data_IF_905543843216
#
_entry.id   IF_905543843216
#
_cell.length_a   1.000
_cell.length_b   1.000
_cell.length_c   1.000
_cell.angle_alpha   90.00
_cell.angle_beta   90.00
_cell.angle_gamma   90.00
#
_symmetry.space_group_name_H-M   'P 1'
#
loop_
_entity.id
_entity.type
_entity.pdbx_description
1 polymer ?
#
# COMPACT_ATOMS: atom_id res chain seq x y z
N UNK A 1 0.25 10.09 10.64
CA UNK A 1 1.55 9.87 10.94
C UNK A 1 2.76 9.64 10.18
N UNK A 2 3.87 10.54 10.05
CA UNK A 2 4.71 10.78 8.68
C UNK A 2 6.42 10.01 9.50
N UNK A 3 6.66 9.19 8.55
CA UNK A 3 8.07 8.89 8.66
C UNK A 3 8.83 8.60 7.22
N UNK A 4 9.97 9.32 7.48
CA UNK A 4 11.09 9.49 6.54
C UNK A 4 12.25 8.73 6.95
N UNK A 5 12.66 8.58 6.35
CA UNK A 5 14.08 8.07 6.51
C UNK A 5 15.26 8.42 5.05
N UNK A 6 16.10 9.10 6.01
CA UNK A 6 17.19 9.67 5.05
C UNK A 6 18.45 8.70 5.28
N UNK A 7 19.85 8.55 4.68
CA UNK A 7 21.13 8.26 5.01
C UNK A 7 21.63 8.34 6.06
N UNK A 8 21.25 9.08 7.27
CA UNK A 8 21.89 9.62 8.16
C UNK A 8 20.64 9.23 9.47
N UNK A 9 19.17 10.05 9.32
CA UNK A 9 18.32 10.20 10.02
C UNK A 9 17.32 9.26 9.55
N UNK A 10 16.48 8.68 10.65
CA UNK A 10 14.87 8.50 10.75
C UNK A 10 14.15 9.44 11.20
N UNK A 11 12.90 9.86 10.95
CA UNK A 11 12.33 10.91 11.49
C UNK A 11 10.82 10.31 11.49
N UNK A 12 10.09 10.73 12.65
CA UNK A 12 8.70 10.67 12.85
C UNK A 12 7.72 11.58 13.04
N UNK A 13 6.72 12.29 12.79
CA UNK A 13 6.15 13.44 13.51
C UNK A 13 4.78 12.95 12.73
N UNK A 14 3.81 13.86 13.65
CA UNK A 14 2.22 13.65 13.48
C UNK A 14 2.16 13.73 12.61
N UNK A 15 1.92 13.99 11.55
CA UNK A 15 1.68 14.92 10.45
C UNK A 15 -0.02 15.50 10.56
N UNK A 16 0.51 16.58 11.91
CA UNK A 16 -0.27 17.90 12.34
C UNK A 16 -0.48 18.89 10.71
N UNK A 17 -1.19 19.37 10.42
CA UNK A 17 -0.78 21.06 9.89
C UNK A 17 -0.15 21.82 10.20
N UNK A 18 0.95 21.98 11.15
CA UNK A 18 1.86 22.55 11.19
C UNK A 18 3.33 22.76 10.73
N UNK A 19 3.56 22.61 9.39
CA UNK A 19 4.84 22.06 8.61
C UNK A 19 5.36 20.85 8.84
N UNK A 20 4.30 19.80 9.80
CA UNK A 20 4.80 18.50 9.81
C UNK A 20 5.86 18.60 11.38
N UNK A 21 5.96 19.74 11.96
CA UNK A 21 6.68 20.45 13.18
C UNK A 21 6.84 19.41 14.43
N UNK A 22 5.69 18.84 14.59
CA UNK A 22 5.46 17.52 16.07
C UNK A 22 6.53 16.60 15.99
N UNK A 23 7.79 16.40 16.49
CA UNK A 23 7.70 14.73 16.32
C UNK A 23 7.18 14.13 17.39
N UNK A 24 6.99 12.58 16.58
CA UNK A 24 6.33 11.50 17.94
C UNK A 24 7.81 10.47 17.98
N UNK A 25 9.05 11.10 16.99
CA UNK A 25 10.17 11.05 18.01
C UNK A 25 10.73 12.21 17.63
N UNK A 26 11.93 12.64 18.97
CA UNK A 26 12.70 11.52 20.00
C UNK A 26 11.59 11.40 21.07
N UNK A 27 12.14 9.61 21.36
CA UNK A 27 13.05 9.01 20.70
C UNK A 27 12.62 7.62 19.84
N UNK A 28 13.52 7.55 19.24
CA UNK A 28 13.40 6.47 18.00
C UNK A 28 12.60 5.24 18.49
N UNK A 29 13.02 5.02 19.94
CA UNK A 29 11.86 4.15 20.67
C UNK A 29 11.00 3.84 20.67
N UNK A 30 9.78 4.91 19.99
CA UNK A 30 8.42 4.76 19.48
C UNK A 30 8.03 4.07 18.41
N UNK A 31 9.08 4.13 17.52
CA UNK A 31 8.87 3.09 16.27
C UNK A 31 9.66 2.10 15.82
N UNK A 32 10.64 1.85 16.36
CA UNK A 32 11.56 1.12 16.53
C UNK A 32 10.94 -0.79 16.89
N UNK A 33 9.75 -0.53 17.01
CA UNK A 33 9.00 -1.89 17.08
C UNK A 33 8.48 -2.33 15.93
N UNK A 34 8.74 -1.30 14.88
CA UNK A 34 7.78 -1.84 14.09
C UNK A 34 8.08 -1.38 12.40
N UNK A 35 9.28 -0.49 12.70
CA UNK A 35 10.21 0.56 11.60
C UNK A 35 11.78 -0.33 11.63
N UNK A 36 11.83 -0.98 9.98
CA UNK A 36 13.33 -1.34 10.13
C UNK A 36 13.92 -0.87 8.98
N UNK A 37 15.56 -0.61 8.85
CA UNK A 37 15.96 0.24 7.47
C UNK A 37 16.60 -0.57 7.33
N UNK A 38 17.00 -1.92 7.47
CA UNK A 38 18.23 -2.43 7.09
C UNK A 38 17.60 -3.82 6.08
N UNK A 39 16.98 -2.86 5.87
CA UNK A 39 16.32 -4.16 4.57
C UNK A 39 16.62 -4.49 3.36
N UNK A 40 17.28 -5.58 2.57
CA UNK A 40 17.21 -5.12 1.19
C UNK A 40 16.50 -6.52 0.49
N UNK A 41 16.33 -6.76 -0.68
CA UNK A 41 15.56 -7.57 -1.38
C UNK A 41 16.04 -7.30 -2.72
N UNK A 42 15.63 -8.08 -3.47
CA UNK A 42 15.96 -8.18 -5.24
C UNK A 42 14.75 -7.64 -6.02
N UNK A 43 14.59 -6.53 -6.87
CA UNK A 43 13.48 -6.56 -7.56
C UNK A 43 14.21 -6.77 -8.97
N UNK A 44 13.43 -7.83 -9.42
CA UNK A 44 13.78 -8.74 -10.74
C UNK A 44 13.50 -7.60 -11.80
N UNK A 45 12.29 -7.24 -11.72
CA UNK A 45 12.25 -6.61 -12.81
C UNK A 45 11.74 -5.51 -12.64
N UNK A 46 12.84 -4.51 -11.72
CA UNK A 46 13.35 -3.64 -12.09
C UNK A 46 15.42 -3.51 -12.06
N UNK A 47 15.37 -4.97 -11.57
CA UNK A 47 16.66 -5.41 -12.11
C UNK A 47 18.08 -4.54 -11.16
N UNK A 48 17.41 -4.44 -10.03
CA UNK A 48 18.12 -3.49 -8.69
C UNK A 48 17.33 -4.16 -7.37
N UNK A 49 18.38 -3.88 -6.82
CA UNK A 49 18.65 -4.37 -4.95
C UNK A 49 17.52 -3.39 -4.05
N UNK A 50 16.68 -3.46 -3.82
CA UNK A 50 15.50 -2.35 -2.92
C UNK A 50 16.54 -2.14 -1.57
N UNK A 51 16.64 -0.81 -1.20
CA UNK A 51 16.96 -0.47 -0.01
C UNK A 51 15.81 -0.19 0.33
N UNK A 52 15.10 -1.15 1.42
CA UNK A 52 13.56 -1.19 2.32
C UNK A 52 13.75 -0.45 3.02
N UNK A 53 12.72 0.35 3.12
CA UNK A 53 12.29 1.00 5.30
C UNK A 53 11.05 0.10 5.37
N UNK A 54 11.22 -0.97 6.00
CA UNK A 54 10.41 -2.00 6.00
C UNK A 54 9.26 -1.92 7.11
N UNK A 55 7.64 -1.81 7.44
CA UNK A 55 6.73 -1.49 8.21
C UNK A 55 6.25 -3.02 8.80
N UNK A 56 6.76 -3.37 9.85
CA UNK A 56 5.53 -4.21 10.84
C UNK A 56 4.37 -3.85 11.40
N UNK A 57 3.48 -4.42 10.81
CA UNK A 57 2.07 -4.31 10.70
C UNK A 57 1.66 -4.80 12.20
N UNK A 58 1.99 -5.94 12.31
CA UNK A 58 1.73 -6.61 13.44
C UNK A 58 2.41 -5.85 14.49
N UNK A 59 3.54 -5.61 14.71
CA UNK A 59 4.03 -4.67 15.80
C UNK A 59 3.31 -2.87 15.93
N UNK A 60 3.13 -2.92 14.68
CA UNK A 60 2.35 -1.43 14.28
C UNK A 60 1.17 -1.44 15.54
N UNK A 61 0.29 -2.48 15.13
CA UNK A 61 -1.05 -2.76 15.82
C UNK A 61 -0.38 -2.63 17.51
N UNK A 62 0.56 -3.73 17.81
CA UNK A 62 0.89 -3.66 19.00
C UNK A 62 0.77 -1.86 19.91
N UNK A 63 1.74 -1.87 18.98
CA UNK A 63 2.19 -0.06 19.55
C UNK A 63 1.34 1.04 19.26
N UNK A 64 0.16 0.43 18.70
CA UNK A 64 -0.97 1.63 18.36
C UNK A 64 -1.95 2.45 18.99
N UNK A 65 -2.10 1.70 20.59
CA UNK A 65 -2.93 2.24 21.81
C UNK A 65 -1.65 3.58 21.84
N UNK A 66 -0.25 3.15 22.44
CA UNK A 66 0.55 4.07 22.75
C UNK A 66 0.48 5.63 21.73
N UNK A 67 1.06 5.26 20.33
CA UNK A 67 0.72 5.97 19.25
C UNK A 67 -0.21 6.52 19.54
N UNK A 68 -1.72 6.16 19.50
CA UNK A 68 -3.16 7.26 19.51
C UNK A 68 -3.00 7.59 20.73
N UNK A 69 -2.43 7.63 21.99
CA UNK A 69 -2.49 8.66 23.24
C UNK A 69 -1.47 9.70 23.16
N UNK A 70 0.35 9.45 22.56
CA UNK A 70 0.98 10.25 22.13
C UNK A 70 0.65 11.63 21.25
N UNK A 71 -0.25 11.05 20.39
CA UNK A 71 -0.52 11.64 19.36
C UNK A 71 -2.21 12.36 19.61
N UNK A 72 -2.67 12.36 20.65
CA UNK A 72 -4.40 12.35 20.74
C UNK A 72 -5.33 12.18 19.73
N UNK A 73 -4.90 11.39 18.86
CA UNK A 73 -5.90 10.46 18.05
C UNK A 73 -5.19 9.78 17.07
N UNK A 74 -6.38 8.64 16.52
CA UNK A 74 -5.83 7.54 15.69
C UNK A 74 -4.67 8.00 14.46
N UNK A 75 -3.69 7.09 14.67
CA UNK A 75 -2.94 6.86 13.12
C UNK A 75 -4.00 6.42 12.22
N UNK A 76 -4.92 7.70 11.54
CA UNK A 76 -5.55 7.11 10.13
C UNK A 76 -4.87 6.92 8.98
N UNK A 77 -3.62 7.57 8.74
CA UNK A 77 -2.63 7.65 7.54
C UNK A 77 -1.35 7.67 8.06
N UNK A 78 -0.47 6.56 7.15
CA UNK A 78 1.09 6.45 7.94
C UNK A 78 1.33 6.65 6.41
N UNK A 79 1.73 8.07 6.41
CA UNK A 79 2.71 7.92 5.66
C UNK A 79 4.55 8.19 5.63
N UNK A 80 5.05 7.23 4.51
CA UNK A 80 6.25 6.42 4.98
C UNK A 80 7.31 6.94 3.25
N UNK A 81 8.79 7.48 3.89
CA UNK A 81 9.24 7.73 2.25
C UNK A 81 10.95 7.55 2.85
N UNK A 82 11.04 6.64 1.93
CA UNK A 82 12.52 6.26 2.22
C UNK A 82 13.30 7.30 1.18
N UNK A 83 14.23 8.08 1.76
CA UNK A 83 14.74 9.13 0.46
C UNK A 83 16.36 8.89 0.79
N UNK A 84 16.90 7.32 0.94
CA UNK A 84 18.04 7.47 1.10
C UNK A 84 18.87 7.55 -0.45
N UNK A 85 19.65 7.63 -0.90
CA UNK A 85 20.67 8.20 -1.95
C UNK A 85 20.84 6.20 -2.93
N UNK A 86 20.57 6.50 -3.67
CA UNK A 86 20.25 5.50 -4.82
C UNK A 86 21.12 5.72 -5.75
N UNK A 87 21.61 4.54 -6.63
CA UNK A 87 22.43 4.40 -8.01
C UNK A 87 22.14 3.36 -8.98
N UNK A 88 22.68 3.13 -10.18
CA UNK A 88 22.00 2.58 -11.37
C UNK A 88 22.05 0.87 -10.61
N UNK A 89 21.73 0.60 -9.13
CA UNK A 89 22.03 -1.16 -8.82
C UNK A 89 20.93 -0.74 -7.98
N UNK A 90 20.73 0.09 -7.31
CA UNK A 90 19.70 0.61 -6.47
C UNK A 90 18.11 1.06 -6.42
N UNK A 91 17.25 0.71 -5.47
CA UNK A 91 16.18 1.34 -5.58
C UNK A 91 15.81 1.54 -4.15
N UNK A 92 15.18 3.08 -3.44
CA UNK A 92 14.62 3.35 -2.70
C UNK A 92 13.36 2.29 -2.54
N UNK A 93 12.41 1.76 -1.12
CA UNK A 93 10.80 0.99 -1.17
C UNK A 93 10.76 1.25 -0.24
N UNK A 94 9.12 1.23 0.30
CA UNK A 94 8.66 0.49 1.34
C UNK A 94 7.98 -0.93 1.49
N UNK A 95 8.13 -1.58 2.55
CA UNK A 95 8.26 -2.92 2.52
C UNK A 95 7.12 -3.05 3.57
N UNK A 96 5.58 -3.81 3.70
CA UNK A 96 4.41 -3.67 4.42
C UNK A 96 4.96 -5.25 4.91
N UNK A 97 4.89 -5.81 6.15
CA UNK A 97 5.02 -7.11 6.33
C UNK A 97 3.66 -7.70 8.04
N UNK A 98 3.56 -8.86 8.10
CA UNK A 98 2.28 -9.26 8.77
C UNK A 98 1.17 -7.97 8.95
N UNK A 99 0.52 -7.65 8.14
CA UNK A 99 -0.71 -6.83 7.48
C UNK A 99 -1.81 -7.52 7.61
N UNK A 100 -2.12 -9.27 7.85
CA UNK A 100 -3.43 -9.39 7.93
C UNK A 100 -4.31 -8.91 8.64
N UNK A 101 -4.08 -8.62 9.77
CA UNK A 101 -4.66 -7.60 10.44
C UNK A 101 -4.63 -6.16 10.71
N UNK A 102 -5.26 -5.00 10.62
CA UNK A 102 -5.23 -3.36 10.53
C UNK A 102 -6.01 -2.66 11.89
N UNK A 103 -5.49 -2.04 12.20
CA UNK A 103 -6.40 -1.31 13.42
C UNK A 103 -7.35 -1.21 12.53
N UNK A 104 -8.62 -1.21 13.70
CA UNK A 104 -10.11 -0.97 13.44
C UNK A 104 -11.02 0.18 12.85
N UNK A 105 -10.00 1.46 13.05
CA UNK A 105 -10.01 2.69 12.95
C UNK A 105 -9.58 3.16 11.70
N UNK A 106 -9.09 2.33 10.82
CA UNK A 106 -8.78 1.76 9.22
C UNK A 106 -7.51 2.39 9.28
N UNK A 107 -6.91 2.37 8.41
CA UNK A 107 -5.34 2.84 7.78
C UNK A 107 -5.34 2.65 6.16
N UNK A 108 -4.44 4.28 6.29
CA UNK A 108 -4.07 4.28 4.87
C UNK A 108 -2.56 4.45 4.77
N UNK A 109 -1.98 3.18 3.97
CA UNK A 109 -0.38 3.12 3.74
C UNK A 109 -0.54 4.30 2.66
N UNK A 110 0.70 5.10 2.67
CA UNK A 110 0.77 6.36 1.60
C UNK A 110 2.54 6.16 1.71
N UNK A 111 2.84 6.15 0.48
CA UNK A 111 4.19 6.24 -0.13
C UNK A 111 4.57 7.20 -1.46
N UNK A 112 5.85 7.94 -1.20
CA UNK A 112 6.36 8.20 -2.33
C UNK A 112 7.08 7.42 -3.22
N UNK A 113 6.90 6.34 -2.84
CA UNK A 113 7.98 4.86 -3.18
C UNK A 113 7.44 3.65 -3.87
N UNK A 114 8.28 2.58 -4.88
CA UNK A 114 7.31 1.38 -4.59
C UNK A 114 7.05 0.60 -3.36
N UNK A 115 5.70 0.33 -2.94
CA UNK A 115 5.43 -0.35 -2.05
C UNK A 115 5.45 -1.71 -2.47
N UNK A 116 6.46 -2.67 -1.37
CA UNK A 116 6.41 -4.15 -1.27
C UNK A 116 5.34 -4.64 -0.32
N UNK A 117 4.16 -5.51 -0.63
CA UNK A 117 3.21 -5.74 0.67
C UNK A 117 3.40 -7.57 0.40
N UNK A 118 3.67 -7.76 1.29
CA UNK A 118 4.34 -9.26 2.30
C UNK A 118 3.29 -9.96 2.79
N UNK A 119 2.83 -11.12 2.17
CA UNK A 119 1.28 -12.16 2.94
C UNK A 119 0.44 -11.60 2.46
N UNK A 120 -0.48 -11.58 3.39
CA UNK A 120 -2.20 -11.51 3.57
C UNK A 120 -2.44 -9.84 3.88
N UNK A 121 -3.30 -9.07 3.34
CA UNK A 121 -3.31 -7.68 4.22
C UNK A 121 -4.45 -7.31 3.95
N UNK A 122 -5.03 -6.99 5.27
CA UNK A 122 -6.76 -6.62 5.90
C UNK A 122 -7.30 -7.81 5.52
N UNK A 123 -6.78 -8.98 5.51
CA UNK A 123 -7.90 -10.25 5.59
C UNK A 123 -7.67 -11.17 6.65
N UNK A 124 -8.32 -10.27 7.73
CA UNK A 124 -8.74 -11.51 9.01
C UNK A 124 -9.34 -12.89 8.29
N UNK A 125 -9.52 -13.99 9.33
CA UNK A 125 -9.84 -15.40 9.07
C UNK A 125 -10.65 -15.35 8.13
N UNK A 126 -11.52 -14.42 8.50
CA UNK A 126 -12.92 -14.97 7.64
C UNK A 126 -12.71 -14.82 6.01
N UNK A 127 -11.93 -13.58 6.06
CA UNK A 127 -11.91 -12.94 4.63
C UNK A 127 -10.77 -13.39 3.53
N UNK A 128 -10.13 -14.15 4.15
CA UNK A 128 -8.81 -15.11 3.49
C UNK A 128 -9.56 -15.94 2.51
N UNK A 129 -9.19 -15.73 0.90
CA UNK A 129 -9.39 -16.60 -0.11
C UNK A 129 -11.08 -16.03 -0.45
N UNK A 130 -11.17 -15.31 -0.10
CA UNK A 130 -12.87 -14.93 -0.32
C UNK A 130 -13.18 -13.70 -0.61
N UNK A 131 -14.39 -13.20 -1.49
CA UNK A 131 -14.87 -11.88 -1.43
C UNK A 131 -15.58 -11.38 -0.04
N UNK A 132 -15.78 -11.73 0.80
CA UNK A 132 -16.18 -10.93 2.16
C UNK A 132 -15.27 -10.39 3.00
N UNK A 133 -15.73 -9.41 2.57
CA UNK A 133 -14.93 -7.63 3.42
C UNK A 133 -15.29 -7.63 4.73
N UNK A 134 -16.60 -7.85 5.03
CA UNK A 134 -17.23 -7.56 6.66
C UNK A 134 -16.68 -6.89 7.20
N UNK A 135 -15.67 -8.23 7.26
CA UNK A 135 -14.55 -8.42 8.95
C UNK A 135 -13.21 -7.09 8.97
N UNK A 136 -12.97 -6.60 7.31
CA UNK A 136 -12.63 -6.21 6.95
C UNK A 136 -11.91 -4.46 7.49
N UNK A 137 -10.84 -3.86 7.75
CA UNK A 137 -11.04 -2.02 8.14
C UNK A 137 -10.98 -1.70 6.96
N UNK A 138 -10.96 -0.17 7.12
CA UNK A 138 -11.26 0.47 5.89
C UNK A 138 -9.60 1.03 5.42
N UNK A 139 -9.34 0.37 4.71
CA UNK A 139 -8.16 0.34 4.69
C UNK A 139 -7.63 0.85 2.91
N UNK A 140 -6.42 1.42 2.34
CA UNK A 140 -5.68 1.93 0.98
C UNK A 140 -4.39 2.02 0.85
N UNK A 141 -3.56 1.65 -0.02
CA UNK A 141 -2.77 1.40 -0.36
C UNK A 141 -2.05 2.97 -1.56
N UNK A 142 -1.15 3.83 -1.26
CA UNK A 142 -0.98 4.42 -1.97
C UNK A 142 0.58 4.65 -2.06
N UNK A 143 0.75 4.21 -3.52
CA UNK A 143 2.21 4.00 -3.79
C UNK A 143 2.72 4.50 -5.62
N UNK A 144 3.77 4.50 -5.50
CA UNK A 144 4.52 4.85 -6.79
C UNK A 144 4.08 3.93 -7.45
N UNK A 145 3.88 2.08 -7.15
CA UNK A 145 3.72 0.98 -7.38
C UNK A 145 3.49 0.21 -6.78
N UNK A 146 2.48 -0.52 -6.84
CA UNK A 146 2.48 -1.65 -6.08
C UNK A 146 3.16 -3.10 -6.32
N UNK A 147 3.99 -3.99 -5.52
CA UNK A 147 4.28 -5.01 -5.90
C UNK A 147 3.50 -6.40 -4.73
N UNK A 148 2.82 -6.95 -4.97
CA UNK A 148 2.39 -8.49 -3.90
C UNK A 148 3.65 -9.54 -3.71
N UNK A 149 3.66 -9.45 -2.42
CA UNK A 149 4.63 -10.77 -2.51
C UNK A 149 3.99 -11.83 -1.43
N UNK A 150 3.62 -13.19 -1.73
CA UNK A 150 2.98 -13.87 -0.95
C UNK A 150 3.64 -14.07 0.52
N UNK A 151 3.05 -15.05 1.65
CA UNK A 151 3.62 -15.24 2.36
C UNK A 151 5.06 -15.96 2.97
N UNK A 152 4.80 -16.75 1.55
CA UNK A 152 6.28 -17.59 1.45
C UNK A 152 7.72 -17.05 1.08
N UNK A 153 7.14 -15.92 0.72
CA UNK A 153 8.28 -14.58 -0.14
C UNK A 153 9.79 -14.80 1.06
N UNK A 154 10.68 -14.69 0.51
CA UNK A 154 12.12 -14.74 1.22
C UNK A 154 13.04 -13.77 0.22
N UNK A 155 13.34 -12.57 0.54
CA UNK A 155 14.66 -11.65 0.26
C UNK A 155 15.63 -12.59 -0.55
N UNK A 156 16.01 -13.20 0.87
CA UNK A 156 17.06 -13.85 0.15
C UNK A 156 17.18 -14.72 -0.86
N UNK A 157 16.09 -15.14 -1.49
CA UNK A 157 15.97 -15.96 -2.79
C UNK A 157 15.32 -15.18 -4.18
N UNK A 158 15.55 -13.97 -3.86
CA UNK A 158 14.40 -12.87 -4.92
C UNK A 158 15.28 -12.65 -6.51
N UNK A 159 16.32 -12.75 -6.63
CA UNK A 159 17.83 -13.29 -7.71
C UNK A 159 17.49 -14.61 -7.98
N UNK A 160 16.84 -15.44 -7.30
CA UNK A 160 17.01 -16.80 -7.76
C UNK A 160 15.95 -16.91 -9.26
N UNK A 161 15.98 -18.22 -9.65
CA UNK A 161 15.31 -18.91 -11.16
C UNK A 161 14.06 -18.75 -10.73
N UNK A 162 13.06 -18.25 -11.36
CA UNK A 162 11.41 -18.24 -10.80
C UNK A 162 11.14 -19.72 -11.11
N UNK A 163 11.67 -20.75 -12.16
CA UNK A 163 11.24 -22.23 -11.58
C UNK A 163 11.79 -22.80 -10.42
N UNK A 164 12.61 -22.25 -9.53
CA UNK A 164 13.16 -22.67 -8.46
C UNK A 164 11.95 -22.98 -7.01
N UNK A 165 11.97 -23.67 -6.48
CA UNK A 165 10.42 -23.74 -5.40
C UNK A 165 10.60 -22.70 -4.37
N UNK A 166 11.91 -22.00 -4.11
CA UNK A 166 12.42 -21.20 -3.62
C UNK A 166 11.17 -20.14 -4.10
N UNK A 167 10.77 -19.78 -5.55
CA UNK A 167 10.10 -18.95 -5.70
C UNK A 167 8.83 -19.03 -6.51
N UNK A 168 8.02 -20.12 -5.51
CA UNK A 168 6.88 -20.54 -5.73
C UNK A 168 5.85 -20.04 -4.69
N UNK A 169 4.83 -18.80 -4.86
CA UNK A 169 4.03 -18.21 -4.60
C UNK A 169 3.00 -19.69 -3.65
N UNK A 170 2.29 -18.69 -2.39
CA UNK A 170 1.17 -19.35 -1.60
C UNK A 170 -0.03 -18.46 -2.36
N UNK A 171 -0.96 -18.90 -1.52
CA UNK A 171 -2.72 -18.20 -2.10
C UNK A 171 -2.00 -16.89 -0.75
N UNK A 172 -2.82 -15.67 -1.95
CA UNK A 172 -2.65 -14.72 -1.12
C UNK A 172 -4.06 -13.40 -1.36
N UNK A 173 -4.05 -13.21 0.01
CA UNK A 173 -5.73 -12.36 0.18
C UNK A 173 -5.25 -10.63 0.33
N UNK A 174 -5.90 -9.68 -0.34
CA UNK A 174 -5.26 -8.04 -0.65
C UNK A 174 -6.49 -7.61 -0.48
N UNK A 175 -7.07 -7.17 0.90
CA UNK A 175 -8.42 -6.14 1.05
C UNK A 175 -8.07 -4.98 1.25
N UNK A 176 -7.93 -4.12 0.28
CA UNK A 176 -7.47 -2.18 -0.12
C UNK A 176 -8.22 -1.94 -1.11
N UNK A 177 -8.62 -0.93 -1.02
CA UNK A 177 -8.70 0.45 -2.26
C UNK A 177 -6.96 1.00 -2.27
N UNK A 178 -6.37 0.31 -3.81
CA UNK A 178 -5.25 0.76 -4.38
C UNK A 178 -5.38 1.72 -5.02
N UNK A 179 -4.31 2.65 -4.95
CA UNK A 179 -4.00 4.05 -5.55
C UNK A 179 -2.51 3.80 -6.20
N UNK A 180 -2.13 3.74 -7.35
CA UNK A 180 -0.85 3.70 -7.69
C UNK A 180 -0.27 3.95 -9.39
N UNK A 181 0.82 4.36 -9.72
CA UNK A 181 1.11 4.23 -11.36
C UNK A 181 1.14 3.17 -11.66
N UNK A 182 1.44 3.29 -12.69
CA UNK A 182 2.01 2.14 -14.00
C UNK A 182 2.76 2.41 -15.36
N UNK A 183 3.39 1.63 -15.59
CA UNK A 183 4.51 1.60 -16.63
C UNK A 183 3.41 2.29 -17.95
N UNK A 184 3.63 3.30 -18.54
CA UNK A 184 2.54 3.45 -19.57
C UNK A 184 2.50 2.56 -20.99
N UNK A 185 1.85 2.14 -21.43
CA UNK A 185 1.66 1.44 -23.16
C UNK A 185 2.84 2.62 -23.52
N UNK A 186 3.66 2.11 -24.83
CA UNK A 186 4.83 2.87 -25.58
C UNK A 186 5.78 2.24 -26.01
N UNK A 187 5.66 2.84 -27.36
CA UNK A 187 6.41 1.90 -27.91
C UNK A 187 6.42 0.87 -28.11
N UNK A 188 5.91 0.00 -28.28
CA UNK A 188 5.60 -1.35 -28.58
C UNK A 188 5.87 -1.71 -27.08
N UNK A 189 5.48 -1.36 -26.14
CA UNK A 189 5.64 -1.83 -24.76
C UNK A 189 4.17 -1.68 -24.51
N UNK A 190 3.08 -2.94 -23.99
CA UNK A 190 2.54 -3.02 -22.99
C UNK A 190 2.44 -3.00 -21.49
N UNK A 191 1.62 -1.90 -21.21
CA UNK A 191 1.62 -1.57 -19.85
C UNK A 191 1.74 -3.49 -18.63
N UNK A 192 0.71 -3.77 -19.21
CA UNK A 192 0.40 -5.00 -19.06
C UNK A 192 -1.17 -4.92 -17.65
N UNK A 193 -1.96 -3.64 -18.45
CA UNK A 193 -2.97 -3.41 -18.08
C UNK A 193 -3.62 -3.97 -16.21
N UNK A 194 -4.79 -3.96 -16.15
CA UNK A 194 -5.54 -4.36 -14.92
C UNK A 194 -4.74 -5.67 -14.25
N UNK A 195 -4.29 -6.52 -15.12
CA UNK A 195 -3.56 -8.16 -14.85
C UNK A 195 -2.05 -7.24 -14.27
N UNK A 196 -1.84 -6.84 -14.65
CA UNK A 196 -0.27 -6.17 -14.03
C UNK A 196 -0.02 -5.04 -13.55
N UNK A 197 -1.29 -4.32 -12.40
CA UNK A 197 -1.76 -3.14 -12.21
C UNK A 197 -1.09 -3.72 -10.54
N UNK A 198 -1.39 -4.55 -10.10
CA UNK A 198 -0.38 -5.03 -8.84
C UNK A 198 0.40 -5.99 -9.54
N UNK A 199 1.44 -5.39 -9.36
CA UNK A 199 3.08 -6.42 -9.77
C UNK A 199 3.35 -7.60 -9.38
N UNK A 200 3.75 -8.62 -9.75
CA UNK A 200 4.16 -9.81 -8.57
C UNK A 200 5.44 -10.12 -9.17
N UNK A 201 6.66 -11.16 -8.28
CA UNK A 201 8.15 -11.47 -8.15
C UNK A 201 8.24 -13.02 -7.87
N UNK A 202 7.11 -13.62 -7.81
CA UNK A 202 6.98 -15.30 -7.79
C UNK A 202 6.53 -15.77 -8.94
N UNK A 203 6.36 -17.29 -8.99
CA UNK A 203 5.79 -18.21 -9.15
C UNK A 203 4.76 -18.36 -8.99
N UNK A 204 2.83 -17.75 -9.19
CA UNK A 204 1.97 -17.94 -9.07
C UNK A 204 1.38 -19.30 -9.47
N UNK A 205 2.05 -19.91 -10.41
CA UNK A 205 1.63 -21.36 -10.93
C UNK A 205 0.50 -22.14 -10.07
N UNK A 206 -0.71 -22.41 -10.38
CA UNK A 206 -1.80 -22.89 -9.43
C UNK A 206 -2.18 -22.26 -8.23
N UNK A 207 -1.59 -21.23 -8.44
CA UNK A 207 -1.76 -19.88 -7.10
C UNK A 207 -3.09 -19.08 -7.19
N UNK A 208 -3.69 -18.47 -5.89
CA UNK A 208 -4.74 -17.88 -6.47
C UNK A 208 -4.30 -16.63 -5.62
N UNK A 209 -4.58 -15.68 -6.28
CA UNK A 209 -4.05 -13.70 -5.64
C UNK A 209 -5.51 -13.44 -5.91
N UNK A 210 -6.21 -13.06 -4.46
CA UNK A 210 -7.60 -12.86 -4.38
C UNK A 210 -7.43 -10.76 -3.91
N UNK A 211 -8.08 -10.57 -4.57
CA UNK A 211 -8.17 -9.13 -3.94
C UNK A 211 -9.48 -8.45 -4.27
N UNK A 212 -10.38 -7.96 -3.08
CA UNK A 212 -10.97 -7.55 -2.79
C UNK A 212 -10.60 -6.15 -2.43
N UNK A 213 -11.31 -4.97 -3.76
CA UNK A 213 -10.87 -3.66 -4.00
C UNK A 213 -11.34 -2.81 -4.85
N UNK A 214 -10.49 -1.32 -4.73
CA UNK A 214 -10.83 -0.58 -6.06
C UNK A 214 -9.29 -0.06 -6.38
N UNK A 215 -9.25 -0.13 -7.72
CA UNK A 215 -7.87 0.13 -8.12
C UNK A 215 -7.89 1.29 -9.06
N UNK A 216 -6.82 1.97 -8.59
CA UNK A 216 -7.47 4.20 -9.13
C UNK A 216 -6.12 3.81 -9.73
N UNK A 217 -5.65 3.83 -11.27
CA UNK A 217 -4.08 4.24 -11.97
C UNK A 217 -4.33 5.59 -12.31
N UNK A 218 -3.63 6.77 -11.64
CA UNK A 218 -3.55 7.59 -11.22
C UNK A 218 -2.63 8.45 -12.34
N UNK A 219 -1.17 7.93 -12.13
CA UNK A 219 -0.43 8.63 -13.05
C UNK A 219 0.54 7.57 -13.79
N UNK A 220 1.83 7.75 -14.18
CA UNK A 220 2.68 6.88 -14.85
C UNK A 220 3.98 6.61 -13.85
N UNK A 221 4.08 5.60 -13.09
CA UNK A 221 5.22 5.32 -11.83
C UNK A 221 6.89 6.03 -12.67
N UNK A 222 7.31 6.44 -11.15
CA UNK A 222 8.38 7.26 -11.64
C UNK A 222 9.56 7.04 -10.73
N UNK A 223 9.33 5.57 -10.39
CA UNK A 223 10.50 5.00 -9.19
C UNK A 223 10.66 3.26 -10.24
N UNK A 224 9.70 2.59 -10.08
CA UNK A 224 9.30 1.31 -10.53
C UNK A 224 9.31 1.42 -11.75
N UNK A 225 10.47 1.92 -13.03
CA UNK A 225 9.73 2.18 -14.15
C UNK A 225 10.01 1.05 -15.43
N UNK A 226 10.17 0.02 -14.98
CA UNK A 226 10.92 -1.08 -15.69
C UNK A 226 9.50 -1.87 -16.47
N UNK A 227 9.49 -1.85 -17.69
CA UNK A 227 8.65 -2.12 -18.24
C UNK A 227 7.70 -4.06 -18.06
N UNK A 228 6.74 -4.16 -18.26
CA UNK A 228 5.98 -5.09 -18.48
C UNK A 228 6.85 -6.29 -19.06
N UNK A 229 7.10 -7.65 -19.05
CA UNK A 229 7.09 -8.72 -20.11
C UNK A 229 9.09 -8.66 -20.64
N UNK A 230 9.50 -7.24 -19.83
CA UNK A 230 10.69 -7.38 -20.43
C UNK A 230 11.71 -8.56 -20.00
N UNK A 231 11.45 -9.69 -18.92
CA UNK A 231 12.08 -10.94 -18.65
C UNK A 231 11.16 -12.05 -18.19
N UNK A 232 11.33 -12.96 -19.07
CA UNK A 232 10.35 -14.50 -18.69
C UNK A 232 10.96 -14.35 -17.41
N UNK A 233 11.69 -14.38 -16.39
CA UNK A 233 11.90 -15.06 -14.96
C UNK A 233 11.88 -14.11 -14.09
N UNK A 234 10.99 -13.01 -13.98
CA UNK A 234 10.23 -12.26 -13.28
C UNK A 234 9.31 -12.84 -12.18
N UNK A 235 7.67 -13.35 -12.72
CA UNK A 235 6.74 -13.95 -12.40
C UNK A 235 5.95 -15.06 -13.26
N UNK A 236 5.04 -15.96 -12.82
CA UNK A 236 4.45 -16.20 -13.40
C UNK A 236 2.72 -16.11 -13.08
N UNK A 237 1.92 -15.62 -13.62
CA UNK A 237 0.48 -15.19 -13.67
C UNK A 237 -0.11 -16.47 -12.52
N UNK A 238 -0.75 -15.42 -11.53
CA UNK A 238 -2.25 -16.27 -10.78
C UNK A 238 -3.24 -16.63 -11.02
N UNK A 239 -4.07 -17.56 -10.79
CA UNK A 239 -5.47 -17.50 -10.64
C UNK A 239 -6.08 -15.90 -10.16
N UNK A 240 -6.41 -14.74 -10.82
CA UNK A 240 -7.11 -13.31 -10.52
C UNK A 240 -8.13 -13.86 -10.00
N UNK A 241 -8.09 -13.87 -8.70
CA UNK A 241 -9.32 -13.57 -7.64
C UNK A 241 -9.93 -12.00 -7.43
N UNK A 242 -10.45 -11.25 -8.50
CA UNK A 242 -10.53 -10.28 -8.76
C UNK A 242 -12.04 -9.64 -8.43
N UNK A 243 -12.65 -8.74 -7.08
CA UNK A 243 -13.67 -8.35 -6.70
C UNK A 243 -13.81 -7.13 -6.56
N UNK A 244 -14.83 -6.03 -6.30
CA UNK A 244 -15.22 -4.76 -5.88
C UNK A 244 -15.17 -4.85 -4.04
N UNK A 245 -14.35 -4.37 -3.52
CA UNK A 245 -14.84 -4.35 -1.94
C UNK A 245 -16.26 -4.11 -1.86
N UNK A 246 -16.99 -4.47 -1.01
CA UNK A 246 -18.61 -3.79 -1.07
C UNK A 246 -18.46 -3.24 0.35
N UNK A 247 -17.63 -3.08 1.17
CA UNK A 247 -17.40 -2.08 1.95
C UNK A 247 -17.00 -0.60 1.68
N UNK A 248 -16.79 -0.35 0.70
CA UNK A 248 -16.77 1.14 -0.37
C UNK A 248 -18.25 1.40 -0.89
N UNK A 249 -19.09 0.90 -0.53
CA UNK A 249 -20.27 1.49 -0.51
C UNK A 249 -20.63 2.47 0.09
N UNK A 250 -20.34 1.86 1.92
CA UNK A 250 -20.87 2.66 2.87
C UNK A 250 -19.43 3.48 3.36
N UNK A 251 -19.77 4.89 3.42
CA UNK A 251 -19.06 6.34 3.56
C UNK A 251 -18.14 6.07 4.93
N UNK A 252 -18.98 5.45 5.76
CA UNK A 252 -18.10 4.90 7.01
C UNK A 252 -16.81 4.14 6.83
N UNK A 253 -16.68 3.25 6.20
CA UNK A 253 -15.99 2.27 5.51
C UNK A 253 -15.36 2.26 4.50
N UNK A 254 -15.02 3.58 3.73
CA UNK A 254 -14.23 3.89 3.08
C UNK A 254 -12.97 4.04 3.76
N UNK A 255 -11.45 3.90 2.91
CA UNK A 255 -10.30 4.14 3.58
C UNK A 255 -10.42 5.68 4.20
N UNK A 256 -9.11 5.45 5.31
CA UNK A 256 -8.93 7.22 5.91
C UNK A 256 -8.59 8.17 4.34
N UNK A 257 -8.97 9.17 4.47
CA UNK A 257 -7.95 9.98 3.09
C UNK A 257 -8.68 9.52 1.50
N UNK A 258 -9.61 8.93 1.73
CA UNK A 258 -10.31 8.87 0.39
C UNK A 258 -11.03 10.02 -0.15
N UNK A 259 -10.67 10.52 -1.81
CA UNK A 259 -10.52 11.08 -2.47
C UNK A 259 -12.26 11.55 -2.61
N UNK A 260 -12.38 12.89 -2.61
CA UNK A 260 -13.70 13.17 -2.26
C UNK A 260 -14.80 14.45 -3.31
N UNK A 261 -15.19 14.31 -4.47
CA UNK A 261 -16.01 15.32 -5.01
C UNK A 261 -16.92 15.76 -5.07
N UNK A 262 -16.36 17.15 -3.79
CA UNK A 262 -17.45 17.66 -3.75
C UNK A 262 -18.25 19.02 -4.72
N UNK A 263 -19.94 18.65 -5.02
CA UNK A 263 -20.38 19.68 -5.65
C UNK A 263 -20.62 21.01 -4.86
N UNK A 264 -20.87 22.46 -5.17
CA UNK A 264 -21.62 23.51 -4.48
C UNK A 264 -22.82 23.54 -5.32
N UNK A 265 -23.90 23.21 -4.33
CA UNK A 265 -25.39 23.59 -4.86
C UNK A 265 -25.32 24.96 -4.41
N UNK A 266 -25.78 26.16 -5.26
CA UNK A 266 -26.27 27.51 -5.04
C UNK A 266 -28.30 27.52 -5.13
N UNK A 267 -28.23 27.47 -3.53
CA UNK A 267 -30.02 27.79 -3.55
C UNK A 267 -30.21 29.07 -2.66
N UNK A 268 -31.23 29.34 -3.66
CA UNK A 268 -31.04 30.96 -3.02
C UNK A 268 -32.63 30.56 -1.86
N UNK A 269 -32.84 31.61 -0.48
CA UNK A 269 -33.87 31.19 0.19
C UNK A 269 -35.00 32.46 -0.07
N UNK A 270 -36.18 31.87 -0.37
CA UNK A 270 -37.56 32.31 -0.89
C UNK A 270 -38.15 32.41 0.76
N UNK A 271 -37.99 33.55 1.28
CA UNK A 271 -39.29 34.01 2.33
C UNK A 271 -40.45 34.05 1.65
N UNK A 272 -41.46 33.34 1.48
CA UNK A 272 -42.71 33.45 1.20
C UNK A 272 -43.39 34.38 1.71
N UNK A 273 -44.11 35.54 1.57
CA UNK A 273 -44.27 36.41 2.77
C UNK A 273 -46.05 35.85 3.08
N UNK A 274 -45.93 36.19 4.89
CA UNK A 274 -47.21 35.70 5.24
C UNK A 274 -48.65 36.59 4.33
N UNK A 275 -49.40 35.52 4.30
CA UNK A 275 -50.63 36.01 3.84
C UNK A 275 -50.73 36.03 1.71
N UNK A 276 -49.70 35.44 1.02
CA UNK A 276 -50.20 35.26 -0.35
C UNK A 276 -50.99 34.44 -0.94
N UNK A 277 -52.73 34.97 -1.40
CA UNK A 277 -53.04 34.07 -1.91
C UNK A 277 -52.73 33.77 -3.61
N UNK A 278 -53.11 33.36 -4.43
CA UNK A 278 -52.23 32.90 -5.63
C UNK A 278 -53.29 33.86 -6.54
#
# INVERSE_FOLDING_TARGET
MIILVSDSTVTATSGAYNNFSTPVCPPWSSISSFVQTNITSYDKREGKSIQATQIDLQNFNSAYNGLTTQLGRPVKILYVADLRSTDSTTLSGVKLINGQTLPANGLTIATYNPLYVKGHYNAPAGALGTTNTTGTAPAALIADAITVLSVVWNDADASKRLNTPARVANDTTINAAVLGGIVPSANGNYSGGVENFLRLLEDWTSRTLTFNGSMVALFPSQIATANWGNNNDISNPPRRAYAFDTNFKDYAKLPPGTPEVRTIIHAAWNITQANSTQ
#
